data_IF_405857019802
#
_entry.id   IF_405857019802
#
_cell.length_a   1.000
_cell.length_b   1.000
_cell.length_c   1.000
_cell.angle_alpha   90.00
_cell.angle_beta   90.00
_cell.angle_gamma   90.00
#
_symmetry.space_group_name_H-M   'P 1'
#
loop_
_entity.id
_entity.type
_entity.pdbx_description
1 polymer ?
#
# COMPACT_ATOMS: atom_id res chain seq x y z
N UNK A 1 2.13 28.24 -84.85
CA UNK A 1 1.35 27.25 -83.91
C UNK A 1 1.96 27.27 -82.18
N UNK A 2 1.73 27.65 -81.38
CA UNK A 2 2.56 27.82 -80.21
C UNK A 2 2.68 26.43 -79.06
N UNK A 3 3.66 25.74 -78.96
CA UNK A 3 4.59 24.94 -78.03
C UNK A 3 3.74 25.17 -76.44
N UNK A 4 3.04 23.77 -75.97
CA UNK A 4 2.51 24.06 -74.58
C UNK A 4 2.95 22.57 -74.28
N UNK A 5 3.81 22.63 -73.04
CA UNK A 5 3.94 20.99 -72.88
C UNK A 5 3.29 21.41 -71.57
N UNK A 6 2.44 20.51 -71.06
CA UNK A 6 1.90 19.83 -69.52
C UNK A 6 2.39 19.15 -68.91
N UNK A 7 2.44 19.25 -67.59
CA UNK A 7 3.68 19.03 -66.83
C UNK A 7 2.72 18.05 -65.84
N UNK A 8 3.55 16.39 -65.12
CA UNK A 8 2.91 15.71 -64.65
C UNK A 8 2.47 16.27 -63.15
N UNK A 9 1.31 15.24 -62.51
CA UNK A 9 0.92 15.25 -61.24
C UNK A 9 0.86 13.59 -60.65
N UNK A 10 1.91 12.97 -60.07
CA UNK A 10 2.04 12.17 -59.32
C UNK A 10 1.74 12.54 -57.89
N UNK A 11 0.79 11.72 -57.92
CA UNK A 11 0.14 12.10 -56.04
C UNK A 11 1.13 10.72 -55.47
N UNK A 12 1.29 11.26 -54.62
CA UNK A 12 2.27 10.30 -53.79
C UNK A 12 1.66 10.16 -52.29
N UNK A 13 1.28 9.37 -52.10
CA UNK A 13 0.54 8.66 -50.80
C UNK A 13 1.24 8.68 -49.79
N UNK A 14 1.67 9.45 -48.78
CA UNK A 14 2.57 9.64 -47.68
C UNK A 14 2.00 8.37 -46.72
N UNK A 15 2.24 6.84 -46.43
CA UNK A 15 2.04 6.61 -45.18
C UNK A 15 3.03 6.81 -43.87
N UNK A 16 1.77 7.58 -43.18
CA UNK A 16 2.31 8.00 -42.10
C UNK A 16 2.38 6.64 -41.18
N UNK A 17 3.90 5.98 -40.90
CA UNK A 17 4.03 5.00 -39.96
C UNK A 17 4.14 5.63 -38.33
N UNK A 18 2.51 5.36 -38.10
CA UNK A 18 3.07 5.52 -36.12
C UNK A 18 4.09 4.92 -35.82
N UNK A 19 4.98 5.29 -35.34
CA UNK A 19 6.12 4.54 -34.90
C UNK A 19 5.57 4.59 -33.11
N UNK A 20 5.50 3.23 -32.80
CA UNK A 20 5.03 3.13 -31.48
C UNK A 20 6.27 2.87 -30.86
N UNK A 21 6.68 3.73 -29.94
CA UNK A 21 8.05 3.63 -28.78
C UNK A 21 7.47 2.46 -27.73
N UNK A 22 8.10 1.57 -28.55
CA UNK A 22 8.46 1.34 -26.97
C UNK A 22 8.53 0.89 -25.44
N UNK A 23 7.95 1.00 -24.71
CA UNK A 23 8.41 1.76 -22.86
C UNK A 23 9.53 0.88 -22.64
N UNK A 24 10.59 1.19 -22.55
CA UNK A 24 11.89 0.07 -21.76
C UNK A 24 11.06 -0.93 -21.13
N UNK A 25 10.48 -2.39 -20.62
CA UNK A 25 10.52 -2.98 -20.07
C UNK A 25 11.31 -3.14 -18.14
N UNK A 26 11.24 -2.64 -17.44
CA UNK A 26 11.97 -2.23 -16.60
C UNK A 26 12.37 -4.06 -16.13
N UNK A 27 13.47 -4.60 -16.22
CA UNK A 27 13.94 -5.67 -15.17
C UNK A 27 13.64 -5.62 -14.23
N UNK A 28 12.66 -6.22 -13.41
CA UNK A 28 12.95 -6.76 -12.10
C UNK A 28 13.36 -7.15 -11.67
N UNK A 29 14.53 -6.28 -11.53
CA UNK A 29 15.79 -6.88 -10.34
C UNK A 29 15.33 -7.81 -9.16
N UNK A 30 15.35 -9.17 -8.94
CA UNK A 30 14.71 -10.01 -7.64
C UNK A 30 15.89 -9.68 -7.00
N UNK A 31 14.88 -9.34 -5.79
CA UNK A 31 15.72 -8.56 -4.58
C UNK A 31 15.60 -9.89 -3.51
N UNK A 32 16.43 -10.29 -3.09
CA UNK A 32 17.03 -11.38 -2.16
C UNK A 32 15.92 -11.42 -1.27
N UNK A 33 15.27 -12.50 -0.59
CA UNK A 33 14.07 -12.51 0.56
C UNK A 33 15.14 -11.81 1.90
N UNK A 34 14.52 -10.61 2.26
CA UNK A 34 15.09 -9.96 3.89
C UNK A 34 14.67 -11.08 4.89
N UNK A 35 15.43 -11.85 4.92
CA UNK A 35 15.76 -12.35 6.38
C UNK A 35 14.33 -11.48 7.36
N UNK A 36 13.16 -12.99 6.99
CA UNK A 36 12.18 -12.96 7.98
C UNK A 36 12.71 -12.17 9.68
N UNK A 37 11.84 -11.70 9.96
CA UNK A 37 11.74 -11.34 11.69
C UNK A 37 11.37 -12.40 12.24
N UNK A 38 12.24 -13.39 13.07
CA UNK A 38 11.80 -14.25 13.93
C UNK A 38 11.00 -13.62 15.23
N UNK A 39 9.99 -13.29 15.03
CA UNK A 39 9.22 -12.08 16.53
C UNK A 39 8.85 -13.54 16.54
N UNK A 40 8.61 -14.64 16.80
CA UNK A 40 7.91 -15.86 17.73
C UNK A 40 6.39 -15.94 16.95
N UNK A 41 5.69 -15.17 16.11
CA UNK A 41 4.65 -14.98 15.62
C UNK A 41 4.20 -15.96 14.93
N UNK A 42 3.33 -17.01 15.08
CA UNK A 42 2.75 -17.97 14.78
C UNK A 42 1.12 -18.17 14.12
N UNK A 43 0.81 -17.40 14.35
CA UNK A 43 -0.84 -17.11 14.08
C UNK A 43 -1.21 -16.69 12.49
N UNK A 44 -1.46 -17.31 11.68
CA UNK A 44 -2.00 -16.95 10.82
C UNK A 44 -3.28 -17.58 10.06
N UNK A 45 -4.23 -17.06 9.72
CA UNK A 45 -5.70 -17.74 9.42
C UNK A 45 -5.64 -17.64 8.31
N UNK A 46 -4.19 -17.44 7.20
CA UNK A 46 -4.48 -17.10 5.86
C UNK A 46 -4.35 -15.38 4.68
N UNK A 47 -5.23 -14.77 5.63
CA UNK A 47 -5.33 -13.45 5.35
C UNK A 47 -4.40 -12.80 4.49
N UNK A 48 -2.69 -12.96 5.41
CA UNK A 48 -1.74 -12.25 5.28
C UNK A 48 -1.23 -12.57 3.74
N UNK A 49 -1.05 -13.74 3.68
CA UNK A 49 -0.92 -14.89 2.22
C UNK A 49 -2.21 -14.55 1.19
N UNK A 50 -3.62 -14.64 1.49
CA UNK A 50 -4.33 -14.17 0.21
C UNK A 50 -4.16 -12.30 0.30
N UNK A 51 -3.94 -11.62 1.13
CA UNK A 51 -3.43 -10.17 0.59
C UNK A 51 -2.39 -10.03 -0.09
N UNK A 52 -1.23 -11.21 0.42
CA UNK A 52 -0.07 -10.70 -0.39
C UNK A 52 -0.46 -11.31 -1.92
N UNK A 53 -1.13 -12.35 -2.15
CA UNK A 53 -1.66 -12.69 -3.60
C UNK A 53 -2.64 -11.69 -4.23
N UNK A 54 -3.37 -11.23 -3.78
CA UNK A 54 -4.36 -9.89 -4.38
C UNK A 54 -3.34 -9.02 -4.32
N UNK A 55 -2.65 -8.44 -4.20
CA UNK A 55 -1.41 -7.32 -4.16
C UNK A 55 -0.67 -7.87 -5.62
N UNK A 56 -0.01 -8.57 -5.52
CA UNK A 56 0.44 -9.72 -7.26
C UNK A 56 -0.67 -9.35 -8.19
N UNK A 57 -1.86 -9.58 -8.14
CA UNK A 57 -2.71 -9.48 -9.05
C UNK A 57 -2.74 -7.83 -9.29
N UNK A 58 -3.05 -6.86 -8.41
CA UNK A 58 -2.83 -5.79 -8.66
C UNK A 58 -1.88 -4.87 -9.07
N UNK A 59 -0.88 -5.15 -8.55
CA UNK A 59 0.67 -4.26 -8.66
C UNK A 59 1.31 -4.99 -9.08
N UNK A 60 1.26 -6.62 -9.98
CA UNK A 60 2.73 -7.13 -10.09
C UNK A 60 4.17 -7.11 -9.29
N UNK A 61 3.49 -6.88 -7.97
CA UNK A 61 4.47 -6.63 -7.09
C UNK A 61 4.63 -7.47 -5.57
N UNK A 62 4.95 -8.12 -4.83
CA UNK A 62 5.36 -8.52 -3.53
C UNK A 62 5.79 -8.37 -2.72
N UNK A 63 6.61 -6.93 -2.97
CA UNK A 63 7.54 -6.32 -2.12
C UNK A 63 8.34 -4.96 -2.74
N UNK A 64 8.37 -4.59 -1.01
CA UNK A 64 8.17 -2.89 -1.06
C UNK A 64 9.16 -2.02 -0.32
N UNK A 65 10.19 -1.46 -0.70
CA UNK A 65 11.47 -0.98 0.16
C UNK A 65 10.57 0.26 1.30
N UNK A 66 10.94 0.10 2.37
CA UNK A 66 10.99 0.73 3.51
C UNK A 66 10.21 2.31 3.32
N UNK A 67 9.06 3.11 3.89
CA UNK A 67 8.80 3.53 3.13
C UNK A 67 7.94 4.05 1.81
N UNK A 68 7.76 2.86 1.12
CA UNK A 68 7.28 2.76 -0.37
C UNK A 68 5.44 2.49 0.34
N UNK A 69 5.04 2.41 -1.12
CA UNK A 69 3.17 2.31 -1.26
C UNK A 69 2.81 2.28 -2.48
N UNK A 70 1.67 1.63 -2.28
CA UNK A 70 1.00 1.36 -3.79
C UNK A 70 -0.57 1.67 -3.38
N UNK A 71 -0.93 2.75 -4.42
CA UNK A 71 -2.89 2.34 -4.42
C UNK A 71 -2.72 2.59 -5.80
N UNK A 72 -4.51 1.49 -6.07
CA UNK A 72 -4.66 1.45 -7.63
C UNK A 72 -4.75 2.82 -8.07
N UNK A 73 -4.78 2.64 -9.42
CA UNK A 73 -5.41 4.19 -10.34
C UNK A 73 -6.97 4.40 -9.40
N UNK A 74 -7.69 3.16 -9.82
CA UNK A 74 -8.90 3.53 -9.50
C UNK A 74 -9.39 2.57 -8.21
N UNK A 75 -9.76 3.40 -6.97
CA UNK A 75 -10.46 2.48 -6.11
C UNK A 75 -12.06 2.15 -6.33
N UNK A 76 -12.74 1.49 -6.63
CA UNK A 76 -13.83 1.33 -6.48
C UNK A 76 -15.09 1.70 -5.52
N UNK A 77 -15.97 2.78 -6.22
CA UNK A 77 -16.92 3.45 -4.90
C UNK A 77 -17.10 2.86 -3.95
N UNK A 78 -18.20 1.10 -4.31
CA UNK A 78 -18.75 0.36 -3.84
C UNK A 78 -17.58 -0.91 -3.06
N UNK A 79 -17.95 -1.01 -1.89
CA UNK A 79 -17.99 -2.35 -1.11
C UNK A 79 -17.53 -2.19 0.08
N UNK A 80 -16.83 -3.18 1.04
CA UNK A 80 -16.82 -3.17 2.35
C UNK A 80 -15.18 -3.00 2.22
N UNK A 81 -14.67 -1.79 3.38
CA UNK A 81 -13.03 -1.76 3.18
C UNK A 81 -12.65 -2.40 4.74
N UNK A 82 -11.51 -3.22 4.18
CA UNK A 82 -10.47 -3.87 5.28
C UNK A 82 -9.04 -3.58 5.15
N UNK A 83 -8.53 -3.85 6.45
CA UNK A 83 -7.44 -3.48 6.03
C UNK A 83 -6.77 -4.71 7.10
N UNK A 84 -5.55 -5.21 6.02
CA UNK A 84 -4.74 -6.27 7.15
C UNK A 84 -3.51 -6.48 7.00
N UNK A 85 -2.27 -6.55 8.08
CA UNK A 85 -1.28 -5.96 8.38
C UNK A 85 -0.82 -7.86 8.26
N UNK A 86 0.33 -7.81 7.98
CA UNK A 86 1.17 -8.47 8.01
C UNK A 86 2.54 -8.29 8.53
N UNK A 87 2.69 -8.81 9.68
CA UNK A 87 3.79 -8.18 11.05
C UNK A 87 5.27 -9.18 10.37
N UNK A 88 4.99 -10.68 9.73
CA UNK A 88 5.99 -10.86 9.21
C UNK A 88 7.33 -10.23 7.83
N UNK A 89 6.07 -9.80 7.08
CA UNK A 89 6.65 -8.93 5.90
C UNK A 89 6.96 -7.50 6.66
N UNK A 90 6.06 -7.15 7.51
CA UNK A 90 6.39 -5.64 7.59
C UNK A 90 5.38 -4.78 6.42
N UNK A 91 4.19 -5.16 6.49
CA UNK A 91 3.94 -4.99 5.17
C UNK A 91 2.70 -4.87 5.90
N UNK A 92 1.04 -3.97 5.41
CA UNK A 92 0.01 -4.02 5.38
C UNK A 92 -0.57 -3.57 4.05
N UNK A 93 -2.09 -4.35 3.44
CA UNK A 93 -3.10 -4.39 2.61
C UNK A 93 -4.29 -3.90 2.98
N UNK A 94 -4.82 -3.07 1.54
CA UNK A 94 -6.17 -2.33 1.79
C UNK A 94 -6.94 -3.01 0.86
N UNK A 95 -8.15 -3.59 1.28
CA UNK A 95 -9.11 -3.96 0.65
C UNK A 95 -10.43 -3.47 0.24
N UNK A 96 -10.85 -3.12 -0.37
CA UNK A 96 -12.06 -2.73 -1.07
C UNK A 96 -13.00 -3.62 -1.87
N UNK A 97 -13.96 -3.97 -1.06
CA UNK A 97 -14.61 -5.52 -1.58
C UNK A 97 -13.95 -6.80 -1.60
N UNK A 98 -13.67 -7.39 -2.75
CA UNK A 98 -12.63 -8.12 -2.51
C UNK A 98 -10.99 -8.01 -3.53
N UNK A 99 -11.09 -6.46 -4.06
CA UNK A 99 -9.74 -6.02 -4.61
C UNK A 99 -8.97 -5.66 -3.32
N UNK A 100 -7.81 -5.85 -3.33
CA UNK A 100 -6.39 -5.11 -2.85
C UNK A 100 -6.85 -3.56 -3.30
N UNK A 101 -7.06 -3.05 -2.87
CA UNK A 101 -6.61 -1.53 -3.60
C UNK A 101 -5.43 -0.83 -3.26
N UNK A 102 -4.71 -1.34 -2.41
CA UNK A 102 -3.37 -0.41 -1.73
C UNK A 102 -2.75 -1.23 -0.87
N UNK A 103 -1.11 -1.52 -1.16
CA UNK A 103 -0.55 -2.27 -0.21
C UNK A 103 0.67 -0.77 0.01
N UNK A 104 0.98 -0.95 1.51
CA UNK A 104 2.63 -0.24 1.98
C UNK A 104 3.21 -0.94 3.15
N UNK A 105 4.73 -0.89 3.03
CA UNK A 105 5.58 -0.92 4.24
C UNK A 105 5.20 -0.40 5.34
N UNK A 106 5.07 -1.20 6.66
CA UNK A 106 4.99 -0.53 7.58
C UNK A 106 6.05 -0.49 8.64
N UNK A 107 5.90 0.31 10.28
CA UNK A 107 6.45 -0.28 11.32
C UNK A 107 5.82 -0.51 12.25
N UNK A 108 6.14 -1.98 13.04
CA UNK A 108 5.10 -2.28 13.85
C UNK A 108 5.74 -1.72 15.19
N UNK A 109 5.10 -2.59 16.56
CA UNK A 109 6.14 -3.13 17.59
C UNK A 109 7.27 -3.79 17.55
N UNK A 110 8.13 -2.78 18.43
CA UNK A 110 9.53 -3.66 18.64
C UNK A 110 9.60 -5.05 19.61
N UNK A 111 9.99 -5.53 19.80
CA UNK A 111 10.15 -6.57 20.86
C UNK A 111 10.15 -6.07 22.29
N UNK A 112 9.24 -6.82 22.98
CA UNK A 112 8.94 -6.41 24.43
C UNK A 112 7.45 -5.25 24.40
N UNK A 113 7.07 -4.90 23.01
CA UNK A 113 6.02 -3.72 22.89
C UNK A 113 5.17 -4.21 21.37
N UNK A 114 4.84 -6.08 21.33
CA UNK A 114 4.54 -6.54 20.52
C UNK A 114 3.00 -5.61 19.53
N UNK A 115 3.36 -5.75 18.56
CA UNK A 115 1.40 -5.37 18.07
C UNK A 115 0.64 -6.62 18.32
N UNK A 116 -0.76 -6.33 18.66
CA UNK A 116 -1.36 -7.46 19.40
C UNK A 116 -2.03 -7.80 17.98
N UNK A 117 -2.08 -9.51 17.81
CA UNK A 117 -2.64 -10.48 16.82
C UNK A 117 -3.84 -10.51 16.86
N UNK A 118 -4.71 -10.26 15.97
CA UNK A 118 -6.10 -10.60 16.04
C UNK A 118 -7.16 -10.22 15.00
N UNK A 119 -8.21 -10.25 15.35
CA UNK A 119 -9.55 -9.13 14.46
C UNK A 119 -9.86 -8.12 15.53
N UNK A 120 -9.49 -7.29 14.59
CA UNK A 120 -10.06 -5.34 15.40
C UNK A 120 -10.91 -5.41 14.00
N UNK A 121 -11.33 -3.90 14.70
CA UNK A 121 -12.01 -3.10 14.34
C UNK A 121 -11.32 -1.40 14.54
N UNK A 122 -11.88 -0.81 13.76
CA UNK A 122 -11.45 0.93 13.88
C UNK A 122 -12.70 1.91 14.90
N UNK A 123 -11.85 1.58 16.11
CA UNK A 123 -12.95 2.23 17.01
C UNK A 123 -13.25 3.46 17.11
N UNK A 124 -11.90 4.66 16.82
CA UNK A 124 -11.99 5.91 17.00
C UNK A 124 -10.72 6.43 15.60
N UNK A 125 -11.25 7.67 15.02
CA UNK A 125 -10.63 7.99 14.19
C UNK A 125 -9.97 9.44 14.71
N UNK A 126 -8.86 10.06 14.41
CA UNK A 126 -8.40 11.28 15.05
C UNK A 126 -7.50 12.05 13.90
N UNK A 127 -7.33 12.90 12.88
CA UNK A 127 -6.89 13.22 12.22
C UNK A 127 -5.47 14.23 13.11
N UNK A 128 -5.60 14.77 13.91
CA UNK A 128 -4.22 15.32 14.39
C UNK A 128 -4.28 14.84 15.99
N UNK A 129 -4.00 13.61 16.22
CA UNK A 129 -3.90 12.83 17.23
C UNK A 129 -1.91 13.01 17.81
N UNK A 130 -2.04 13.63 19.02
CA UNK A 130 -1.06 13.33 20.10
C UNK A 130 -0.78 12.48 20.78
N UNK A 131 0.08 11.38 21.19
CA UNK A 131 0.28 10.02 22.29
C UNK A 131 0.42 11.29 23.60
N UNK A 132 -0.47 11.42 24.20
CA UNK A 132 -0.09 11.76 25.60
C UNK A 132 1.06 10.61 26.26
N UNK A 133 1.07 9.13 26.22
CA UNK A 133 1.93 8.64 26.67
C UNK A 133 3.21 8.78 26.41
N UNK A 134 3.30 9.27 25.01
CA UNK A 134 5.27 9.14 24.86
C UNK A 134 5.15 10.99 24.45
N UNK A 135 5.66 11.57 25.01
CA UNK A 135 5.50 12.72 25.36
C UNK A 135 5.01 13.93 24.39
N UNK A 136 3.68 14.15 23.84
CA UNK A 136 2.89 14.18 22.74
C UNK A 136 3.30 13.96 21.47
N UNK A 137 4.21 12.89 21.09
CA UNK A 137 4.34 12.32 19.78
C UNK A 137 3.48 12.42 18.90
N UNK A 138 3.54 13.21 17.57
CA UNK A 138 2.67 13.33 16.92
C UNK A 138 1.93 11.77 15.98
N UNK A 139 0.96 11.66 16.19
CA UNK A 139 0.03 10.06 15.06
C UNK A 139 -0.77 10.77 14.54
N UNK A 140 -0.62 11.48 12.81
CA UNK A 140 -0.78 12.14 12.02
C UNK A 140 -2.03 10.90 11.76
N UNK A 141 -3.33 11.26 11.42
CA UNK A 141 -4.51 10.10 10.45
C UNK A 141 -4.35 8.90 11.60
N UNK A 142 -4.58 9.06 12.95
CA UNK A 142 -4.25 7.91 13.57
C UNK A 142 -5.99 7.14 13.87
N UNK A 143 -5.90 5.64 13.83
CA UNK A 143 -7.55 5.02 13.86
C UNK A 143 -6.88 3.96 14.87
N UNK A 144 -7.41 4.01 15.95
CA UNK A 144 -7.11 3.47 17.29
C UNK A 144 -8.37 2.12 17.04
N UNK A 145 -7.49 0.73 17.26
CA UNK A 145 -8.10 0.14 17.10
C UNK A 145 -8.14 -0.91 18.37
N UNK A 146 -7.85 -0.50 19.66
CA UNK A 146 -7.87 -1.20 20.92
C UNK A 146 -8.26 0.05 21.79
N UNK A 147 -8.56 -0.48 22.68
CA UNK A 147 -9.23 -0.10 24.13
C UNK A 147 -7.79 0.59 24.80
N UNK A 148 -6.31 0.21 24.60
CA UNK A 148 -5.17 -0.19 24.65
C UNK A 148 -4.27 1.50 24.22
N UNK A 149 -5.21 1.76 23.42
CA UNK A 149 -4.39 2.96 22.20
C UNK A 149 -3.77 2.35 21.18
N UNK A 150 -3.48 1.24 21.01
CA UNK A 150 -2.74 0.35 19.86
C UNK A 150 -3.83 1.29 18.17
N UNK A 151 -3.01 2.36 17.17
CA UNK A 151 -3.56 2.37 16.13
C UNK A 151 -3.03 2.14 14.98
N UNK A 152 -3.45 2.31 13.99
CA UNK A 152 -2.35 2.53 12.69
C UNK A 152 -2.74 4.36 12.46
N UNK A 153 -1.14 4.52 12.48
CA UNK A 153 -1.31 6.18 12.39
C UNK A 153 0.24 6.54 11.18
N UNK A 154 0.19 7.71 10.37
CA UNK A 154 1.61 8.11 9.86
C UNK A 154 2.86 8.46 10.55
N UNK A 155 3.61 7.81 10.71
CA UNK A 155 4.55 8.14 10.96
C UNK A 155 6.33 7.27 10.26
N UNK A 156 7.30 7.36 11.25
CA UNK A 156 8.84 7.15 10.56
C UNK A 156 8.65 5.49 10.55
N UNK A 157 9.54 5.01 9.33
CA UNK A 157 9.43 3.79 9.13
C UNK A 157 11.02 3.44 8.78
N UNK A 158 11.64 2.62 9.78
CA UNK A 158 12.78 2.24 9.55
C UNK A 158 13.20 1.33 8.85
N UNK A 159 12.52 0.47 8.57
CA UNK A 159 12.68 -0.49 7.54
C UNK A 159 12.39 -1.60 8.90
N UNK A 160 12.26 -1.77 9.59
CA UNK A 160 11.85 -2.41 10.55
C UNK A 160 11.30 -2.41 12.22
N UNK A 161 10.58 -3.38 12.83
CA UNK A 161 9.26 -3.44 14.15
C UNK A 161 10.23 -2.12 15.57
N UNK A 162 9.95 -0.84 15.37
CA UNK A 162 10.13 0.38 15.82
C UNK A 162 9.53 0.62 16.93
N UNK A 163 7.74 0.73 16.75
CA UNK A 163 7.15 1.10 17.53
C UNK A 163 6.87 0.42 18.55
N UNK A 164 5.42 1.22 19.73
CA UNK A 164 5.56 0.70 20.95
C UNK A 164 4.23 -0.06 20.64
N UNK A 165 3.79 -0.81 19.73
CA UNK A 165 2.80 -1.44 19.76
C UNK A 165 1.74 -1.18 18.28
N UNK A 166 2.19 0.20 18.17
CA UNK A 166 1.15 1.03 16.87
C UNK A 166 1.70 0.29 15.27
N UNK A 167 0.89 0.53 14.60
CA UNK A 167 1.07 0.60 13.11
C UNK A 167 1.60 1.73 12.53
N UNK A 168 2.71 2.24 12.47
CA UNK A 168 2.85 2.76 11.51
C UNK A 168 3.13 2.92 10.16
N UNK A 169 2.25 3.92 9.60
CA UNK A 169 2.34 4.10 7.98
C UNK A 169 3.21 4.94 7.34
N UNK A 170 3.62 5.12 5.99
CA UNK A 170 3.73 6.75 5.48
C UNK A 170 2.78 7.63 5.40
N UNK A 171 3.15 8.58 5.82
CA UNK A 171 2.47 9.93 6.26
C UNK A 171 1.44 10.16 5.09
N UNK A 172 1.15 9.95 3.77
CA UNK A 172 1.10 9.82 2.54
C UNK A 172 -0.68 8.98 2.65
N UNK A 173 0.13 7.69 2.93
CA UNK A 173 -0.70 6.48 3.00
C UNK A 173 -1.97 6.45 4.10
N UNK A 174 -1.34 6.83 4.78
CA UNK A 174 -2.15 7.03 6.13
C UNK A 174 -3.12 7.99 5.96
N UNK A 175 -2.55 9.40 5.31
CA UNK A 175 -4.61 9.89 4.80
C UNK A 175 -5.10 9.70 4.21
N UNK A 176 -4.46 8.87 3.08
CA UNK A 176 -5.44 8.27 2.07
C UNK A 176 -6.18 6.97 2.47
N UNK A 177 -5.64 6.11 3.20
CA UNK A 177 -6.50 5.14 3.95
C UNK A 177 -7.61 5.95 5.47
N UNK A 178 -7.07 6.50 6.08
CA UNK A 178 -8.31 7.68 6.89
C UNK A 178 -9.46 8.13 6.22
N UNK A 179 -8.96 8.24 4.58
CA UNK A 179 -9.84 9.08 4.03
C UNK A 179 -11.21 7.69 3.71
N UNK A 180 -10.27 6.71 3.41
CA UNK A 180 -11.10 5.68 2.86
C UNK A 180 -12.15 4.81 3.78
N UNK A 181 -11.31 4.42 5.04
CA UNK A 181 -12.17 3.91 6.45
C UNK A 181 -13.14 4.69 7.25
N UNK A 182 -13.65 3.93 7.96
CA UNK A 182 -15.19 4.35 8.81
C UNK A 182 -14.41 3.61 10.26
N UNK A 183 -15.12 4.34 10.97
CA UNK A 183 -15.27 4.00 12.52
C UNK A 183 -15.99 2.14 12.05
N UNK A 184 -15.96 1.39 12.46
CA UNK A 184 -15.73 -0.07 12.48
C UNK A 184 -15.27 -0.83 11.37
N UNK A 185 -14.65 -0.22 10.78
CA UNK A 185 -13.55 -1.05 9.38
C UNK A 185 -12.77 -1.88 10.29
N UNK A 186 -12.83 -2.90 9.77
CA UNK A 186 -11.55 -4.21 9.87
C UNK A 186 -10.92 -4.34 9.86
N UNK A 187 -9.76 -4.50 10.80
CA UNK A 187 -8.24 -4.41 10.86
C UNK A 187 -7.86 -5.61 11.14
N UNK A 188 -6.92 -6.74 10.38
CA UNK A 188 -6.55 -8.16 11.01
C UNK A 188 -5.61 -7.68 10.89
N UNK A 189 -4.38 -8.09 12.03
CA UNK A 189 -3.18 -8.42 12.15
C UNK A 189 -2.75 -9.58 12.75
N UNK A 190 -1.99 -10.02 11.89
CA UNK A 190 -1.53 -11.55 11.12
C UNK A 190 0.15 -11.30 11.09
N UNK A 191 0.37 -12.58 11.07
CA UNK A 191 2.06 -12.86 10.75
C UNK A 191 2.60 -13.39 12.13
#
# INVERSE_FOLDING_TARGET
MRLKVALALLCSAALASCSTTEVPRVQQVAVAPTKKADLGYRWTNGFAEKAREGATSSFGLTHLKPGDFLWTPHIPAEGDTQVVVDLLTQTAFVYRGEQVVGMTTISSGKKGKETPLGFWKVERKQRTYRSRKYQNAPMPFAQIIDDHGIALHGGALPGYPASHGCVRLPIKFAEKLFSLTEVGTKVIVEG
#
